data_IF_425269740242
#
_entry.id   IF_425269740242
#
_cell.length_a   1.000
_cell.length_b   1.000
_cell.length_c   1.000
_cell.angle_alpha   90.00
_cell.angle_beta   90.00
_cell.angle_gamma   90.00
#
_symmetry.space_group_name_H-M   'P 1'
#
loop_
_entity.id
_entity.type
_entity.pdbx_description
1 polymer ?
#
# COMPACT_ATOMS: atom_id res chain seq x y z
N UNK A 1 -15.72 10.54 -10.74
CA UNK A 1 -14.91 9.62 -10.34
C UNK A 1 -13.66 10.15 -9.93
N UNK A 2 -12.86 10.05 -8.89
CA UNK A 2 -11.90 10.82 -7.94
C UNK A 2 -13.06 12.17 -7.40
N UNK A 3 -13.53 12.99 -7.95
CA UNK A 3 -14.63 14.12 -7.63
C UNK A 3 -15.80 13.26 -7.00
N UNK A 4 -15.96 12.13 -6.61
CA UNK A 4 -16.88 11.84 -5.89
C UNK A 4 -16.27 10.93 -4.75
N UNK A 5 -15.19 10.98 -4.30
CA UNK A 5 -14.21 10.62 -3.12
C UNK A 5 -14.53 11.93 -2.19
N UNK A 6 -14.38 11.41 -1.06
CA UNK A 6 -14.51 11.59 -0.07
C UNK A 6 -13.22 12.19 0.61
N UNK A 7 -12.01 11.63 0.57
CA UNK A 7 -10.52 11.22 0.87
C UNK A 7 -9.77 10.54 -0.12
N UNK A 8 -8.80 10.44 -0.12
CA UNK A 8 -7.71 9.27 -0.76
C UNK A 8 -6.74 9.15 0.51
N UNK A 9 -6.12 7.83 0.55
CA UNK A 9 -5.47 7.46 1.09
C UNK A 9 -4.45 7.00 -0.20
N UNK A 10 -3.13 7.55 0.27
CA UNK A 10 -1.86 7.08 -0.83
C UNK A 10 -0.85 6.43 0.15
N UNK A 11 -0.07 5.54 -0.41
CA UNK A 11 1.22 4.93 0.09
C UNK A 11 2.34 5.81 0.03
N UNK A 12 3.06 6.20 1.32
CA UNK A 12 4.39 7.36 1.53
C UNK A 12 5.31 6.34 -0.08
N UNK A 13 6.32 7.38 -0.06
CA UNK A 13 7.23 6.71 -1.09
C UNK A 13 8.33 5.77 -0.65
N UNK A 14 8.41 5.71 0.54
CA UNK A 14 9.30 5.05 1.42
C UNK A 14 8.18 3.54 1.84
N UNK A 15 6.87 3.31 1.60
CA UNK A 15 6.07 1.77 1.25
C UNK A 15 6.49 1.51 -0.22
N UNK A 16 7.25 1.40 -0.97
CA UNK A 16 7.22 1.40 -2.26
C UNK A 16 8.09 0.35 -2.17
N UNK A 17 9.57 0.20 -2.09
CA UNK A 17 10.02 -1.01 -1.36
C UNK A 17 9.17 -2.31 -1.08
N UNK A 18 8.96 -1.68 0.18
CA UNK A 18 8.13 -3.23 1.11
C UNK A 18 6.78 -3.62 0.58
N UNK A 19 5.97 -2.53 0.04
CA UNK A 19 5.12 -2.87 -0.90
C UNK A 19 5.37 -3.81 -2.03
N UNK A 20 6.27 -3.66 -2.80
CA UNK A 20 6.51 -4.27 -3.74
C UNK A 20 7.61 -5.85 -3.61
N UNK A 21 8.07 -5.49 -2.25
CA UNK A 21 8.46 -7.45 -1.84
C UNK A 21 7.16 -7.81 -1.37
N UNK A 22 6.32 -7.37 -1.28
CA UNK A 22 5.25 -8.26 -0.77
C UNK A 22 4.26 -8.61 -1.58
N UNK A 23 3.96 -7.69 -2.74
CA UNK A 23 3.22 -8.20 -4.02
C UNK A 23 4.17 -9.56 -4.56
N UNK A 24 5.65 -9.59 -4.85
CA UNK A 24 6.37 -10.69 -5.05
C UNK A 24 6.56 -11.90 -4.24
N UNK A 25 6.43 -11.54 -3.14
CA UNK A 25 5.76 -13.09 -2.14
C UNK A 25 4.87 -13.44 -1.83
N UNK A 26 3.71 -12.63 -2.43
CA UNK A 26 2.70 -13.16 -2.18
C UNK A 26 1.78 -14.70 -2.61
N UNK A 27 2.29 -15.31 -3.75
CA UNK A 27 2.21 -16.69 -4.28
C UNK A 27 3.27 -17.43 -3.08
N UNK A 28 4.18 -17.12 -2.64
CA UNK A 28 4.93 -18.10 -1.47
C UNK A 28 4.04 -18.12 -0.49
N UNK A 29 3.62 -17.09 -0.16
CA UNK A 29 2.60 -16.63 1.09
C UNK A 29 1.38 -17.36 1.28
N UNK A 30 1.37 -17.86 0.09
CA UNK A 30 -0.53 -18.18 0.01
C UNK A 30 0.05 -19.87 -0.28
N UNK A 31 0.39 -19.98 -0.27
CA UNK A 31 1.42 -21.70 -0.11
C UNK A 31 1.69 -22.17 0.92
N UNK A 32 1.68 -21.53 1.73
CA UNK A 32 2.01 -21.88 3.51
C UNK A 32 3.42 -21.34 3.72
N UNK A 33 4.47 -20.64 3.36
CA UNK A 33 5.71 -20.14 3.10
C UNK A 33 5.62 -19.29 4.25
N UNK A 34 6.66 -19.55 5.47
CA UNK A 34 6.39 -18.50 6.51
C UNK A 34 6.99 -17.26 6.48
N UNK A 35 8.05 -17.03 5.96
CA UNK A 35 8.83 -16.25 5.84
C UNK A 35 8.50 -15.59 4.27
N UNK A 36 7.75 -15.48 3.55
CA UNK A 36 7.26 -14.97 2.60
C UNK A 36 5.84 -14.39 3.32
N UNK A 37 4.79 -14.78 4.08
CA UNK A 37 4.24 -14.03 5.16
C UNK A 37 4.47 -13.19 5.65
N UNK A 38 5.99 -13.47 6.70
CA UNK A 38 6.33 -12.38 7.20
C UNK A 38 6.50 -10.96 6.39
N UNK A 39 6.78 -11.50 4.88
CA UNK A 39 7.19 -9.79 3.97
C UNK A 39 5.86 -10.01 3.51
N UNK A 40 4.63 -10.43 3.21
CA UNK A 40 3.83 -9.71 3.47
C UNK A 40 3.08 -9.06 4.13
N UNK A 41 2.93 -9.60 5.32
CA UNK A 41 2.47 -8.88 6.98
C UNK A 41 3.52 -7.59 6.80
N UNK A 42 4.49 -7.57 6.84
CA UNK A 42 5.46 -6.08 6.91
C UNK A 42 5.07 -4.90 5.85
N UNK A 43 4.59 -5.03 4.68
CA UNK A 43 3.62 -4.30 4.22
C UNK A 43 2.36 -3.42 4.86
N UNK A 44 1.59 -4.02 5.63
CA UNK A 44 0.58 -3.49 6.34
C UNK A 44 1.05 -2.18 7.42
N UNK A 45 2.82 -2.58 7.88
CA UNK A 45 3.10 -1.32 8.54
C UNK A 45 3.08 0.31 8.41
N UNK A 46 3.17 0.07 7.31
CA UNK A 46 2.84 1.12 6.41
C UNK A 46 1.68 2.30 7.00
N UNK A 47 2.20 3.28 7.09
CA UNK A 47 0.68 4.01 7.42
C UNK A 47 0.40 4.78 6.16
N UNK A 48 -0.92 4.78 5.79
CA UNK A 48 -1.32 5.73 4.85
C UNK A 48 -1.47 6.85 5.12
N UNK A 49 -0.58 7.86 3.82
CA UNK A 49 -1.31 9.14 3.61
C UNK A 49 -2.33 9.75 3.76
N UNK A 50 -3.18 10.64 3.83
CA UNK A 50 -4.63 11.03 4.09
C UNK A 50 -4.30 11.99 3.41
N UNK A 51 -5.27 12.10 1.92
CA UNK A 51 -5.45 13.88 1.18
C UNK A 51 -7.12 14.13 1.67
N UNK A 52 -7.63 15.43 1.50
CA UNK A 52 -8.88 16.07 1.03
C UNK A 52 -8.85 16.10 0.07
N UNK A 53 -10.36 16.29 -0.58
CA UNK A 53 -11.10 16.55 -1.64
C UNK A 53 -10.25 17.63 -2.52
N UNK A 54 -9.67 18.66 -1.47
CA UNK A 54 -8.87 19.46 -2.43
C UNK A 54 -7.90 19.45 -2.92
N UNK A 55 -6.69 18.91 -2.51
CA UNK A 55 -5.90 18.20 -2.40
C UNK A 55 -5.45 17.47 -3.09
N UNK A 56 -6.44 16.70 -3.82
CA UNK A 56 -6.61 15.57 -4.52
C UNK A 56 -5.71 15.79 -6.32
N UNK A 57 -6.40 17.01 -6.80
CA UNK A 57 -5.65 17.79 -8.08
C UNK A 57 -4.09 17.28 -7.72
N UNK A 58 -3.75 17.45 -7.07
CA UNK A 58 -2.57 17.85 -7.03
C UNK A 58 -1.46 15.73 -6.80
N UNK A 59 -2.64 15.45 -6.71
CA UNK A 59 -1.82 14.08 -6.73
C UNK A 59 -1.70 13.01 -8.08
N UNK A 60 -2.34 14.00 -9.58
CA UNK A 60 -2.60 13.67 -10.94
C UNK A 60 -1.19 13.76 -11.64
#
# INVERSE_FOLDING_TARGET
>A
PLAKAAAVHVDADDAVADVTAAAGALGAADTGDDDAQFVVDGAEDHELLWYATQEIPNLI
#
